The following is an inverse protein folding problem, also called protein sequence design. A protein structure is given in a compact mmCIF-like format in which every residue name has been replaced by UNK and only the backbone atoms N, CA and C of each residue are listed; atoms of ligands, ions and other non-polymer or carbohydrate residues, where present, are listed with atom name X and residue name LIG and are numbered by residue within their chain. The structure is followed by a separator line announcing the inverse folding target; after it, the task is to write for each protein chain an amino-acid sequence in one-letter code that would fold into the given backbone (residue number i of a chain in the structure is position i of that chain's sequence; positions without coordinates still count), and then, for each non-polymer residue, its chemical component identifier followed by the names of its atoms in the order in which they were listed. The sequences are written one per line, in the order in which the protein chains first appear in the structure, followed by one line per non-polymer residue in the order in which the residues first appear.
data_IF_111854322788
#
_entry.id   IF_111854322788
#
_cell.length_a   1.000
_cell.length_b   1.000
_cell.length_c   1.000
_cell.angle_alpha   90.00
_cell.angle_beta   90.00
_cell.angle_gamma   90.00
#
_symmetry.space_group_name_H-M   'P 1'
#
loop_
_entity.id
_entity.type
_entity.pdbx_description
1 polymer ?
#
# COMPACT_ATOMS: atom_id res chain seq x y z
N UNK A 1 -26.46 -27.61 22.02
CA UNK A 1 -26.22 -27.21 20.26
C UNK A 1 -25.29 -25.57 20.50
N UNK A 2 -24.85 -24.89 21.59
CA UNK A 2 -24.51 -23.70 21.70
C UNK A 2 -23.20 -23.84 21.62
N UNK A 3 -22.68 -25.00 21.93
CA UNK A 3 -21.17 -25.49 21.98
C UNK A 3 -20.37 -25.70 20.61
N UNK A 4 -21.37 -25.86 19.85
CA UNK A 4 -20.79 -26.24 18.68
C UNK A 4 -20.86 -24.93 18.01
N UNK A 5 -22.17 -24.22 17.81
CA UNK A 5 -21.83 -22.88 17.08
C UNK A 5 -20.69 -22.22 17.63
N UNK A 6 -20.47 -21.99 18.87
CA UNK A 6 -18.83 -21.70 19.44
C UNK A 6 -18.11 -21.87 18.66
N UNK A 7 -17.76 -23.33 18.45
CA UNK A 7 -16.41 -24.00 17.89
C UNK A 7 -16.58 -23.42 16.00
N UNK A 8 -17.22 -23.52 15.62
CA UNK A 8 -17.99 -23.10 14.24
C UNK A 8 -17.04 -21.70 13.97
N UNK A 9 -18.00 -20.70 14.76
CA UNK A 9 -17.82 -19.32 14.86
C UNK A 9 -16.29 -19.20 15.07
N UNK A 10 -15.66 -19.67 16.29
CA UNK A 10 -14.06 -19.16 16.34
C UNK A 10 -13.12 -19.94 14.91
N UNK A 11 -13.88 -20.86 14.32
CA UNK A 11 -12.96 -21.72 12.74
C UNK A 11 -12.80 -20.36 11.85
N UNK A 12 -14.40 -20.24 11.81
CA UNK A 12 -14.62 -19.15 10.74
C UNK A 12 -13.86 -17.91 11.22
N UNK A 13 -13.77 -17.15 12.13
CA UNK A 13 -12.94 -16.25 12.44
C UNK A 13 -11.24 -16.09 12.08
N UNK A 14 -10.81 -17.18 12.45
CA UNK A 14 -9.21 -17.99 11.90
C UNK A 14 -9.43 -18.08 10.61
N UNK A 15 -10.20 -18.23 9.67
CA UNK A 15 -10.00 -18.30 8.17
C UNK A 15 -9.61 -16.66 7.59
N UNK A 16 -10.78 -15.57 8.07
CA UNK A 16 -10.88 -14.66 7.91
C UNK A 16 -9.18 -13.64 8.48
N UNK A 17 -8.46 -14.43 9.24
CA UNK A 17 -7.63 -13.67 8.94
C UNK A 17 -6.00 -13.95 8.20
N UNK A 18 -6.49 -14.73 7.52
CA UNK A 18 -4.98 -15.46 6.75
C UNK A 18 -4.60 -14.66 5.43
N UNK A 19 -5.34 -13.08 5.12
CA UNK A 19 -5.06 -12.23 3.84
C UNK A 19 -3.61 -11.73 4.13
N UNK A 20 -2.88 -11.96 5.22
CA UNK A 20 -1.54 -10.84 5.19
C UNK A 20 -0.38 -12.40 5.12
N UNK A 21 -0.45 -13.20 4.58
CA UNK A 21 0.83 -14.63 4.26
C UNK A 21 0.78 -14.68 3.00
N UNK A 22 -0.42 -14.44 2.05
CA UNK A 22 -0.11 -14.87 0.67
C UNK A 22 1.22 -14.49 0.14
N UNK A 23 1.72 -15.16 -0.08
CA UNK A 23 3.45 -15.49 -0.88
C UNK A 23 3.45 -16.21 -2.18
N UNK A 24 4.07 -15.85 -3.01
CA UNK A 24 4.03 -14.38 -3.58
C UNK A 24 2.72 -13.42 -3.74
N UNK A 25 2.97 -12.02 -2.86
CA UNK A 25 2.00 -11.71 -3.91
C UNK A 25 2.30 -10.92 -5.19
N UNK A 26 1.41 -10.60 -5.48
CA UNK A 26 1.70 -9.80 -7.01
C UNK A 26 3.06 -9.63 -7.76
N UNK A 27 2.98 -10.51 -8.89
CA UNK A 27 4.69 -10.68 -9.68
C UNK A 27 4.86 -9.20 -9.74
N UNK A 28 6.05 -8.87 -9.59
CA UNK A 28 6.78 -7.41 -10.58
C UNK A 28 6.71 -7.23 -11.21
N UNK A 29 6.59 -8.11 -12.82
CA UNK A 29 6.03 -7.18 -14.42
C UNK A 29 4.16 -7.24 -13.71
N UNK A 30 3.56 -7.95 -13.30
CA UNK A 30 1.90 -7.29 -13.13
C UNK A 30 1.76 -5.90 -12.09
N UNK A 31 2.44 -5.68 -12.01
CA UNK A 31 2.43 -4.14 -10.78
C UNK A 31 2.35 -3.15 -11.83
N UNK A 32 2.68 -3.34 -13.42
CA UNK A 32 2.87 -2.13 -13.94
C UNK A 32 1.22 -2.14 -14.46
N UNK A 33 0.63 -3.29 -14.52
CA UNK A 33 -1.09 -3.60 -14.73
C UNK A 33 -2.00 -3.34 -14.09
N UNK A 34 -1.33 -2.95 -12.91
CA UNK A 34 -1.90 -2.47 -11.18
C UNK A 34 -1.97 -0.98 -11.13
N UNK A 35 -1.21 -0.64 -11.68
CA UNK A 35 -0.62 0.94 -11.59
C UNK A 35 -1.01 1.95 -12.70
N UNK A 36 -2.38 2.27 -13.03
CA UNK A 36 -3.26 3.15 -13.73
C UNK A 36 -2.54 4.42 -13.57
N UNK A 37 -1.79 5.03 -14.42
CA UNK A 37 -2.06 6.67 -14.49
C UNK A 37 -2.69 7.71 -14.10
N UNK A 38 -3.97 7.57 -14.22
CA UNK A 38 -5.09 8.11 -13.08
C UNK A 38 -4.74 7.94 -11.91
N UNK A 39 -4.27 7.15 -11.09
CA UNK A 39 -4.24 6.70 -9.79
C UNK A 39 -3.33 8.07 -9.45
N UNK A 40 -2.63 8.25 -10.17
CA UNK A 40 -1.22 9.06 -9.66
C UNK A 40 -1.74 10.33 -8.68
N UNK A 41 -1.18 10.62 -7.57
CA UNK A 41 -1.75 11.81 -6.28
C UNK A 41 -0.89 13.30 -7.53
N UNK A 42 -0.19 13.22 -8.23
CA UNK A 42 0.78 14.76 -8.74
C UNK A 42 0.17 14.02 -10.48
N UNK A 43 -0.28 14.93 -11.25
CA UNK A 43 0.11 15.24 -13.00
C UNK A 43 1.29 15.55 -13.29
N UNK A 44 2.16 16.44 -12.41
CA UNK A 44 3.10 16.54 -12.79
C UNK A 44 4.35 16.22 -11.80
N UNK A 45 4.59 14.75 -11.86
CA UNK A 45 5.94 14.38 -10.53
C UNK A 45 6.82 15.31 -10.27
N UNK A 46 7.60 15.90 -11.50
CA UNK A 46 8.86 16.79 -11.38
C UNK A 46 8.07 18.16 -10.43
N UNK A 47 7.48 18.91 -10.74
CA UNK A 47 7.03 19.89 -9.96
C UNK A 47 6.67 19.40 -8.48
N UNK A 48 5.71 18.49 -8.22
CA UNK A 48 5.86 17.99 -7.03
C UNK A 48 6.71 18.00 -6.03
N UNK A 49 7.64 16.99 -6.81
CA UNK A 49 8.92 16.60 -6.20
C UNK A 49 9.96 18.25 -5.90
N UNK A 50 10.01 18.86 -6.61
CA UNK A 50 10.11 20.39 -6.34
C UNK A 50 9.71 21.51 -5.02
N UNK A 51 8.59 21.10 -4.39
CA UNK A 51 7.68 21.57 -3.93
C UNK A 51 7.98 20.96 -2.22
N UNK A 52 7.53 19.43 -2.89
CA UNK A 52 7.85 18.98 -1.64
C UNK A 52 9.34 18.61 -1.01
N UNK A 53 10.35 18.78 -1.82
CA UNK A 53 12.15 19.15 -1.47
C UNK A 53 12.07 20.72 -0.72
N UNK A 54 11.43 21.50 -1.31
CA UNK A 54 11.59 23.02 -0.71
C UNK A 54 10.66 23.14 0.89
N UNK A 55 9.38 22.30 0.95
CA UNK A 55 8.95 22.25 1.90
C UNK A 55 9.73 21.08 3.59
N UNK A 56 10.38 20.08 2.84
CA UNK A 56 10.97 19.50 3.69
C UNK A 56 12.39 20.27 4.25
N UNK A 57 12.80 21.76 3.88
CA UNK A 57 13.85 21.69 4.23
C UNK A 57 13.34 22.89 5.13
N UNK A 58 12.23 23.32 4.54
CA UNK A 58 11.52 24.25 5.89
C UNK A 58 11.23 24.06 7.07
N UNK A 59 10.69 22.82 6.99
CA UNK A 59 9.96 21.97 7.90
C UNK A 59 10.83 21.38 8.78
N UNK A 60 12.17 21.11 8.11
CA UNK A 60 13.82 20.10 8.68
C UNK A 60 13.03 18.80 9.00
N UNK A 61 12.08 18.23 8.21
CA UNK A 61 11.21 17.20 7.99
C UNK A 61 11.54 16.25 7.21
N UNK A 62 13.06 16.15 6.47
CA UNK A 62 13.63 15.36 6.02
C UNK A 62 13.25 13.42 6.01
N UNK A 63 13.09 12.94 5.24
CA UNK A 63 12.46 11.49 5.03
C UNK A 63 11.41 11.25 6.08
N UNK A 64 9.97 12.19 6.19
CA UNK A 64 8.83 11.86 6.13
C UNK A 64 7.54 11.57 5.49
N UNK A 65 8.71 12.49 3.67
CA UNK A 65 7.98 12.00 2.52
C UNK A 65 8.84 10.97 1.50
N UNK A 66 8.01 10.02 2.33
CA UNK A 66 9.37 8.59 1.77
C UNK A 66 8.39 7.46 1.39
N UNK A 67 6.68 7.68 1.27
CA UNK A 67 6.43 6.25 0.79
C UNK A 67 5.50 6.73 -0.53
N UNK A 68 6.36 6.91 -1.53
CA UNK A 68 5.75 6.53 -3.42
C UNK A 68 4.77 5.52 -3.22
N UNK A 69 3.45 5.96 -2.92
CA UNK A 69 1.79 5.47 -3.66
C UNK A 69 2.09 5.51 -5.04
N UNK A 70 1.31 4.79 -5.26
CA UNK A 70 0.29 4.28 -6.37
C UNK A 70 1.57 4.65 -8.05
N UNK A 71 2.54 3.24 -7.81
CA UNK A 71 3.34 3.00 -8.74
C UNK A 71 4.03 1.11 -8.99
N UNK A 72 4.24 1.11 -10.19
CA UNK A 72 4.79 -0.25 -9.97
C UNK A 72 6.30 -0.77 -9.58
N UNK A 73 6.44 0.28 -8.17
CA UNK A 73 7.07 0.14 -7.50
C UNK A 73 8.89 -0.02 -7.45
N UNK A 74 9.46 -0.11 -8.59
CA UNK A 74 10.16 0.15 -9.20
C UNK A 74 10.89 1.59 -8.95
N UNK A 75 11.43 1.62 -7.68
CA UNK A 75 12.64 2.54 -7.48
C UNK A 75 14.00 2.24 -8.48
#
# INVERSE_FOLDING_TARGET
MTKRCAVLASLLCVLCLQGCTITPWVKPYERESLADPIMQFSRDPLSSKHFEHVHDVREAARGATGVEGGGCGCN
#
